data_IF_726851229276
#
_entry.id   IF_726851229276
#
_cell.length_a   1.000
_cell.length_b   1.000
_cell.length_c   1.000
_cell.angle_alpha   90.00
_cell.angle_beta   90.00
_cell.angle_gamma   90.00
#
_symmetry.space_group_name_H-M   'P 1'
#
loop_
_entity.id
_entity.type
_entity.pdbx_description
1 polymer ?
#
# COMPACT_ATOMS: atom_id res chain seq x y z
N UNK A 1 -19.04 -8.42 12.18
CA UNK A 1 -18.65 -8.35 13.55
C UNK A 1 -18.58 -10.05 14.04
N UNK A 2 -17.62 -10.11 14.65
CA UNK A 2 -17.07 -11.31 15.35
C UNK A 2 -17.72 -11.35 16.58
N UNK A 3 -18.75 -11.76 17.05
CA UNK A 3 -19.43 -11.70 18.23
C UNK A 3 -18.39 -12.21 19.63
N UNK A 4 -17.02 -12.89 19.58
CA UNK A 4 -15.89 -13.11 20.46
C UNK A 4 -15.35 -12.12 20.45
N UNK A 5 -15.11 -11.43 21.56
CA UNK A 5 -14.42 -10.49 22.09
C UNK A 5 -12.47 -11.10 22.18
N UNK A 6 -12.48 -11.80 21.30
CA UNK A 6 -11.63 -12.87 20.95
C UNK A 6 -10.79 -12.45 20.05
N UNK A 7 -9.52 -12.05 20.07
CA UNK A 7 -8.16 -11.97 19.47
C UNK A 7 -7.87 -12.85 18.46
N UNK A 8 -8.16 -13.16 17.33
CA UNK A 8 -8.09 -14.68 16.63
C UNK A 8 -6.61 -14.60 15.04
N UNK A 9 -5.64 -15.23 15.83
CA UNK A 9 -4.36 -15.65 15.24
C UNK A 9 -4.74 -17.06 13.99
N UNK A 10 -5.22 -16.58 12.76
CA UNK A 10 -4.89 -17.66 11.79
C UNK A 10 -3.94 -18.35 11.90
N UNK A 11 -2.59 -17.83 12.12
CA UNK A 11 -1.56 -18.64 11.96
C UNK A 11 -0.73 -18.51 13.37
N UNK A 12 0.29 -19.85 13.67
CA UNK A 12 0.74 -19.83 14.93
C UNK A 12 2.11 -18.81 14.95
N UNK A 13 2.44 -17.40 14.00
CA UNK A 13 3.01 -16.95 14.78
C UNK A 13 3.31 -15.37 14.37
N UNK A 14 1.78 -15.30 14.64
CA UNK A 14 1.17 -13.56 14.55
C UNK A 14 1.23 -13.53 15.57
N UNK A 15 0.46 -12.12 15.86
CA UNK A 15 0.30 -11.12 17.15
C UNK A 15 -0.78 -10.18 16.60
N UNK A 16 -1.96 -10.39 17.76
CA UNK A 16 -3.24 -9.94 17.28
C UNK A 16 -3.16 -9.17 18.92
N UNK A 17 -2.97 -8.39 19.20
CA UNK A 17 -3.78 -7.73 20.41
C UNK A 17 -5.05 -6.33 20.01
N UNK A 18 -5.76 -6.69 20.73
CA UNK A 18 -7.10 -5.66 20.70
C UNK A 18 -8.47 -5.91 20.05
N UNK A 19 -9.41 -5.59 20.31
CA UNK A 19 -11.22 -6.09 20.13
C UNK A 19 -11.22 -6.63 18.84
N UNK A 20 -11.75 -7.29 18.54
CA UNK A 20 -12.33 -7.77 17.22
C UNK A 20 -11.19 -7.42 16.14
N UNK A 21 -9.73 -7.90 16.30
CA UNK A 21 -8.99 -7.86 14.90
C UNK A 21 -8.69 -9.21 14.66
N UNK A 22 -8.42 -9.45 13.64
CA UNK A 22 -8.00 -10.80 13.32
C UNK A 22 -6.86 -10.83 12.28
N UNK A 23 -5.63 -11.46 12.37
CA UNK A 23 -4.83 -11.98 11.19
C UNK A 23 -4.52 -13.37 10.54
N UNK A 24 -4.52 -13.80 9.78
CA UNK A 24 -4.26 -14.67 9.12
C UNK A 24 -3.00 -15.13 8.33
N UNK A 25 -2.08 -14.12 8.61
CA UNK A 25 -0.54 -14.03 8.03
C UNK A 25 0.23 -14.27 8.98
N UNK A 26 1.22 -14.93 7.98
CA UNK A 26 3.06 -15.23 9.01
C UNK A 26 3.47 -14.10 9.11
N UNK A 27 4.10 -14.14 10.35
CA UNK A 27 4.51 -13.57 11.20
C UNK A 27 4.14 -11.78 11.68
N UNK A 28 2.67 -11.83 10.97
CA UNK A 28 2.11 -10.60 10.85
C UNK A 28 2.06 -10.20 12.70
N UNK A 29 1.44 -8.71 12.63
CA UNK A 29 1.57 -8.20 13.81
C UNK A 29 0.38 -7.14 13.78
N UNK A 30 -0.87 -6.82 14.83
CA UNK A 30 -1.85 -6.04 14.80
C UNK A 30 -1.72 -5.59 15.88
N UNK A 31 -1.94 -4.45 16.43
CA UNK A 31 -1.89 -3.98 17.94
C UNK A 31 -3.09 -2.90 17.45
N UNK A 32 -4.39 -3.09 18.13
CA UNK A 32 -5.66 -2.16 17.76
C UNK A 32 -6.70 -2.93 17.84
N UNK A 33 -8.29 -1.40 17.54
CA UNK A 33 -9.16 -2.66 17.51
C UNK A 33 -9.54 -2.87 16.34
N UNK A 34 -10.79 -3.44 15.70
CA UNK A 34 -11.24 -3.53 14.72
C UNK A 34 -10.41 -3.61 13.17
N UNK A 35 -9.22 -4.26 13.77
CA UNK A 35 -8.01 -4.37 12.08
C UNK A 35 -8.00 -5.54 11.89
N UNK A 36 -8.02 -5.50 10.26
CA UNK A 36 -7.77 -7.07 9.95
C UNK A 36 -6.42 -7.74 8.84
N UNK A 37 -5.99 -8.27 9.09
CA UNK A 37 -5.05 -8.43 7.75
C UNK A 37 -5.51 -9.91 7.51
N UNK A 38 -6.04 -10.11 6.42
CA UNK A 38 -6.59 -11.23 5.81
C UNK A 38 -7.17 -11.38 4.48
N UNK A 39 -6.47 -12.66 3.39
CA UNK A 39 -6.80 -13.00 2.38
C UNK A 39 -8.51 -13.21 1.95
N UNK A 40 -9.43 -13.46 3.36
CA UNK A 40 -10.68 -13.74 2.75
C UNK A 40 -11.44 -14.15 4.08
N UNK A 41 -11.99 -12.97 5.09
CA UNK A 41 -12.66 -13.30 5.78
C UNK A 41 -14.21 -13.47 5.55
N UNK A 42 -14.58 -15.01 5.86
CA UNK A 42 -14.01 -15.41 7.42
C UNK A 42 -13.50 -16.56 7.25
N UNK A 43 -12.10 -16.21 6.40
CA UNK A 43 -11.66 -17.53 6.04
C UNK A 43 -10.74 -17.91 7.57
N UNK A 44 -11.13 -19.45 7.97
CA UNK A 44 -9.92 -19.48 8.98
C UNK A 44 -8.67 -20.44 8.72
N UNK A 45 -8.57 -20.37 7.16
CA UNK A 45 -7.13 -21.21 6.80
C UNK A 45 -6.22 -20.33 6.13
N UNK A 46 -5.00 -20.23 6.69
CA UNK A 46 -3.08 -19.52 6.56
C UNK A 46 -3.22 -19.29 5.57
N UNK A 47 -2.88 -18.65 4.73
CA UNK A 47 -2.33 -18.98 3.44
C UNK A 47 -0.88 -17.94 3.33
N UNK A 48 -0.36 -18.80 2.87
CA UNK A 48 1.68 -18.78 3.13
C UNK A 48 1.82 -17.76 2.25
N UNK A 49 0.80 -17.34 1.00
CA UNK A 49 1.34 -15.91 0.40
C UNK A 49 0.59 -15.15 0.76
N UNK A 50 0.16 -14.61 1.59
CA UNK A 50 -0.70 -13.67 1.79
C UNK A 50 -0.56 -13.54 3.39
N UNK A 51 -0.04 -11.61 3.53
CA UNK A 51 0.11 -11.11 4.45
C UNK A 51 1.01 -11.37 5.61
N UNK A 52 2.21 -11.63 4.92
CA UNK A 52 3.64 -12.52 6.10
C UNK A 52 4.04 -10.90 6.16
N UNK A 53 4.53 -11.16 7.21
CA UNK A 53 5.22 -9.69 7.59
C UNK A 53 4.08 -8.77 8.06
N UNK A 54 2.86 -8.68 7.75
CA UNK A 54 1.95 -7.54 7.71
C UNK A 54 1.63 -7.33 8.81
N UNK A 55 1.88 -5.83 8.98
CA UNK A 55 2.08 -4.75 10.66
C UNK A 55 0.42 -3.37 10.35
N UNK A 56 0.06 -3.92 11.68
CA UNK A 56 -0.84 -2.55 11.59
C UNK A 56 -0.90 -1.88 13.41
N UNK A 57 -0.94 -1.10 13.34
CA UNK A 57 -0.84 0.02 14.60
C UNK A 57 -1.51 0.95 14.76
N UNK A 58 -2.96 0.61 15.21
CA UNK A 58 -3.98 1.52 15.23
C UNK A 58 -5.37 0.22 15.11
N UNK A 59 -6.81 1.43 14.70
CA UNK A 59 -8.07 1.08 14.75
C UNK A 59 -8.74 0.93 12.98
N UNK A 60 -9.72 -0.09 12.92
CA UNK A 60 -10.01 -0.04 11.60
C UNK A 60 -9.51 0.05 10.76
N UNK A 61 -8.06 -0.43 10.66
CA UNK A 61 -7.46 -0.69 9.79
C UNK A 61 -7.37 -2.09 8.87
N UNK A 62 -7.04 -1.87 7.27
CA UNK A 62 -7.10 -3.50 7.02
C UNK A 62 -6.01 -3.90 5.55
N UNK A 63 -5.20 -4.69 6.04
CA UNK A 63 -4.36 -5.35 4.95
C UNK A 63 -5.47 -6.54 4.48
N UNK A 64 -5.77 -6.59 3.17
CA UNK A 64 -7.07 -7.70 2.50
C UNK A 64 -5.92 -7.68 1.13
N UNK A 65 -6.03 -8.97 0.38
CA UNK A 65 -5.63 -9.83 -0.35
C UNK A 65 -6.78 -10.58 -1.35
N UNK A 66 -7.17 -10.72 -2.26
CA UNK A 66 -7.94 -11.30 -3.06
C UNK A 66 -7.66 -12.74 -2.68
N UNK A 67 -9.05 -13.63 -2.40
CA UNK A 67 -8.44 -15.08 -2.12
C UNK A 67 -8.53 -15.74 -2.88
N UNK A 68 -8.73 -15.55 -3.99
CA UNK A 68 -8.54 -16.85 -5.13
C UNK A 68 -7.04 -16.71 -5.95
N UNK A 69 -6.01 -15.82 -5.71
CA UNK A 69 -5.19 -16.06 -6.18
C UNK A 69 -3.50 -16.35 -5.57
N UNK A 70 -3.38 -17.32 -6.60
CA UNK A 70 -2.08 -17.60 -5.93
C UNK A 70 -0.65 -16.55 -5.81
N UNK A 71 -0.72 -15.41 -6.30
CA UNK A 71 -0.04 -14.09 -6.20
C UNK A 71 0.22 -13.95 -4.64
N UNK A 72 1.55 -13.42 -4.41
CA UNK A 72 1.62 -12.87 -3.19
C UNK A 72 0.97 -11.46 -3.04
N UNK A 73 0.77 -11.34 -1.74
CA UNK A 73 0.00 -10.20 -1.76
C UNK A 73 -0.15 -9.66 -0.02
N UNK A 74 -0.10 -8.48 0.08
CA UNK A 74 0.28 -8.03 1.59
C UNK A 74 1.64 -8.34 2.17
N UNK A 75 2.02 -8.41 1.80
CA UNK A 75 3.60 -8.89 1.85
C UNK A 75 4.51 -7.69 2.36
N UNK A 76 5.07 -7.82 3.65
CA UNK A 76 5.77 -6.54 4.09
C UNK A 76 4.83 -5.32 3.97
N UNK A 77 3.42 -5.49 3.74
CA UNK A 77 2.51 -4.16 4.31
C UNK A 77 2.54 -3.55 5.72
N UNK A 78 2.96 -2.33 6.11
CA UNK A 78 2.57 -1.80 7.31
C UNK A 78 1.89 -0.64 7.09
N UNK A 79 0.65 -0.61 7.88
CA UNK A 79 -0.62 0.26 8.12
C UNK A 79 -0.09 0.82 9.64
N UNK A 80 -0.14 2.60 9.67
CA UNK A 80 -0.34 3.31 10.93
C UNK A 80 -1.33 4.51 11.09
N UNK A 81 -2.22 3.75 11.87
CA UNK A 81 -3.71 5.25 11.95
C UNK A 81 -4.30 4.32 12.00
N UNK A 82 -5.32 5.23 11.50
CA UNK A 82 -7.28 4.74 11.70
C UNK A 82 -7.80 4.60 10.27
N UNK A 83 -8.83 3.80 9.70
CA UNK A 83 -9.48 3.94 8.89
C UNK A 83 -8.68 3.29 7.23
N UNK A 84 -7.42 3.30 7.20
CA UNK A 84 -6.33 2.67 6.08
C UNK A 84 -6.80 1.21 5.51
N UNK A 85 -6.61 1.45 4.50
CA UNK A 85 -6.88 0.15 4.07
C UNK A 85 -5.52 -0.14 2.42
N UNK A 86 -5.10 -1.29 2.66
CA UNK A 86 -4.43 -1.93 1.58
C UNK A 86 -4.96 -3.19 0.94
N UNK A 87 -4.82 -3.16 -0.34
CA UNK A 87 -5.87 -4.15 -1.21
C UNK A 87 -5.00 -4.78 -2.48
N UNK A 88 -5.03 -6.48 -2.19
CA UNK A 88 -3.98 -6.32 -3.53
C UNK A 88 -2.42 -6.04 -3.51
N UNK A 89 -1.72 -5.64 -2.57
CA UNK A 89 -0.36 -4.71 -2.49
C UNK A 89 0.97 -5.38 -1.53
N UNK A 90 2.31 -5.14 -1.75
CA UNK A 90 3.08 -5.58 -1.21
C UNK A 90 4.37 -4.57 -1.16
N UNK A 91 5.05 -4.62 0.35
CA UNK A 91 5.70 -3.68 0.49
C UNK A 91 5.16 -2.11 0.85
N UNK A 92 4.05 -1.86 0.76
CA UNK A 92 2.81 -0.68 1.05
C UNK A 92 3.00 -0.31 2.36
N UNK A 93 3.34 1.38 2.52
CA UNK A 93 3.10 2.06 3.72
C UNK A 93 2.09 2.99 3.85
N UNK A 94 1.55 2.66 4.82
CA UNK A 94 0.64 3.66 4.76
C UNK A 94 0.32 4.36 6.32
N UNK A 95 0.28 5.59 6.54
CA UNK A 95 0.49 6.29 7.95
C UNK A 95 -0.02 7.66 8.17
N UNK A 96 -1.47 7.49 8.56
CA UNK A 96 -2.51 8.30 8.73
C UNK A 96 -4.20 7.81 8.93
N UNK A 97 -4.89 8.48 8.27
CA UNK A 97 -6.42 8.29 8.59
C UNK A 97 -6.65 8.33 6.63
N UNK A 98 -7.65 7.11 6.41
CA UNK A 98 -8.10 7.10 5.25
C UNK A 98 -7.37 7.16 4.39
N UNK A 99 -6.76 6.48 4.22
CA UNK A 99 -5.74 6.66 2.96
C UNK A 99 -5.91 4.95 2.17
N UNK A 100 -6.03 4.68 1.16
CA UNK A 100 -6.71 3.73 0.56
C UNK A 100 -4.88 3.07 -0.43
N UNK A 101 -4.00 2.01 -0.69
CA UNK A 101 -3.47 1.33 -1.81
C UNK A 101 -3.98 0.15 -2.36
N UNK A 102 -4.03 0.41 -3.31
CA UNK A 102 -5.20 -1.05 -4.38
C UNK A 102 -4.49 -1.44 -5.18
N UNK A 103 -4.00 -2.94 -5.58
CA UNK A 103 -3.29 -3.26 -6.57
C UNK A 103 -1.80 -2.70 -7.24
N UNK A 104 -0.81 -2.38 -5.78
CA UNK A 104 0.27 -2.10 -5.77
C UNK A 104 1.22 -3.21 -5.30
N UNK A 105 0.98 -4.33 -6.67
CA UNK A 105 1.63 -5.60 -6.34
C UNK A 105 3.28 -5.37 -6.71
N UNK A 106 4.27 -5.83 -6.09
CA UNK A 106 4.92 -6.14 -6.19
C UNK A 106 5.50 -8.09 -6.57
N UNK A 107 6.44 -8.16 -7.62
CA UNK A 107 7.48 -9.87 -6.99
C UNK A 107 7.78 -9.76 -5.74
N UNK A 108 7.54 -9.67 -4.70
CA UNK A 108 7.54 -10.41 -3.33
C UNK A 108 7.37 -11.50 -2.73
N UNK A 109 7.79 -12.69 -3.06
CA UNK A 109 7.47 -13.05 -2.28
C UNK A 109 7.98 -13.36 -1.13
N UNK A 110 7.10 -14.28 -0.21
CA UNK A 110 7.13 -14.29 1.22
C UNK A 110 8.31 -15.79 1.07
N UNK A 111 9.25 -15.74 1.97
CA UNK A 111 10.15 -16.37 2.74
C UNK A 111 9.45 -17.93 3.01
N UNK A 112 10.31 -18.99 3.35
CA UNK A 112 9.53 -20.45 3.43
C UNK A 112 9.81 -19.94 4.97
N UNK A 113 9.67 -20.45 6.06
CA UNK A 113 9.16 -20.34 7.45
C UNK A 113 10.08 -21.69 7.99
N UNK A 114 10.17 -22.78 7.09
CA UNK A 114 10.27 -23.96 7.74
C UNK A 114 11.90 -23.85 8.39
N UNK A 115 12.62 -24.19 9.11
CA UNK A 115 13.74 -24.63 9.45
C UNK A 115 14.62 -23.41 9.79
N UNK A 116 13.89 -22.27 9.19
CA UNK A 116 15.19 -20.71 9.79
C UNK A 116 14.77 -19.95 10.91
N UNK A 117 15.99 -19.53 11.39
CA UNK A 117 15.80 -18.70 12.20
C UNK A 117 15.26 -17.32 12.34
N UNK A 118 14.55 -16.73 13.27
CA UNK A 118 14.50 -15.22 13.22
C UNK A 118 15.41 -14.31 12.08
N UNK A 119 16.93 -14.29 12.28
CA UNK A 119 17.93 -13.36 11.65
C UNK A 119 17.48 -13.93 9.82
N UNK A 120 17.61 -15.58 9.76
CA UNK A 120 17.42 -15.76 8.44
C UNK A 120 16.24 -15.41 7.47
N UNK A 121 15.04 -15.55 8.15
CA UNK A 121 13.93 -15.28 8.04
C UNK A 121 13.86 -13.91 7.23
N UNK A 122 14.28 -12.81 8.32
CA UNK A 122 14.66 -11.42 8.43
C UNK A 122 15.56 -10.84 6.98
N UNK A 123 16.32 -11.68 6.78
CA UNK A 123 17.36 -11.31 5.58
C UNK A 123 16.72 -12.05 4.77
N UNK A 124 15.96 -13.02 4.29
CA UNK A 124 15.46 -13.39 2.96
C UNK A 124 14.37 -12.79 2.84
N UNK A 125 13.37 -12.38 3.76
CA UNK A 125 12.47 -10.54 3.07
C UNK A 125 12.85 -10.06 2.67
N UNK A 126 14.24 -9.46 3.59
CA UNK A 126 14.66 -8.31 2.81
C UNK A 126 15.82 -8.45 1.57
N UNK A 127 15.72 -9.64 1.11
CA UNK A 127 16.15 -9.56 0.00
C UNK A 127 15.46 -9.83 -1.21
N UNK A 128 14.31 -10.30 -0.56
CA UNK A 128 12.92 -10.63 -1.87
C UNK A 128 12.48 -9.03 -2.07
N UNK A 129 12.56 -8.30 -0.35
CA UNK A 129 11.82 -6.34 -1.32
C UNK A 129 12.90 -5.94 -1.73
N UNK A 130 14.03 -6.06 -1.74
CA UNK A 130 15.35 -5.44 -1.91
C UNK A 130 16.00 -5.55 -3.39
N UNK A 131 15.17 -7.03 -4.10
CA UNK A 131 15.66 -7.69 -5.33
C UNK A 131 14.26 -8.13 -6.11
N UNK A 132 13.06 -7.20 -5.34
CA UNK A 132 11.95 -7.08 -6.48
C UNK A 132 12.06 -5.90 -7.48
N UNK A 133 12.33 -6.30 -8.79
CA UNK A 133 12.39 -4.93 -9.63
C UNK A 133 11.29 -4.41 -9.90
N UNK A 134 9.98 -5.06 -10.07
CA UNK A 134 8.79 -4.49 -9.90
C UNK A 134 8.08 -4.20 -8.83
N UNK A 135 8.64 -4.10 -7.58
CA UNK A 135 8.24 -3.32 -6.50
C UNK A 135 6.85 -3.02 -6.18
N UNK A 136 5.74 -3.15 -6.00
CA UNK A 136 4.54 -2.41 -5.21
C UNK A 136 5.20 -1.52 -4.06
N UNK A 137 5.49 -1.39 -3.33
CA UNK A 137 6.10 -0.35 -2.26
C UNK A 137 5.59 1.17 -2.47
N UNK A 138 4.24 1.06 -2.80
CA UNK A 138 3.47 2.40 -2.92
C UNK A 138 3.70 3.21 -1.40
N UNK A 139 3.30 4.28 -1.12
CA UNK A 139 3.52 5.14 0.08
C UNK A 139 2.48 5.82 0.29
N UNK A 140 1.60 5.51 1.29
CA UNK A 140 0.60 7.13 1.53
C UNK A 140 0.80 7.98 2.98
N UNK A 141 0.99 9.09 3.50
CA UNK A 141 1.28 9.81 4.26
C UNK A 141 0.28 10.75 4.08
N UNK A 142 -0.48 11.20 5.49
CA UNK A 142 -1.90 11.95 5.60
C UNK A 142 -3.17 11.47 5.66
N UNK A 143 -3.95 11.79 4.99
CA UNK A 143 -5.42 11.72 5.29
C UNK A 143 -6.24 11.62 3.66
N UNK A 144 -7.16 10.50 3.57
CA UNK A 144 -7.57 10.47 2.00
C UNK A 144 -6.91 10.03 1.03
N UNK A 145 -5.63 9.49 1.05
CA UNK A 145 -4.63 9.81 -0.12
C UNK A 145 -5.20 8.22 -0.49
N UNK A 146 -5.31 8.11 -2.12
CA UNK A 146 -5.53 7.12 -2.95
C UNK A 146 -4.98 6.65 -3.98
N UNK A 147 -4.26 5.29 -3.79
CA UNK A 147 -3.75 4.61 -4.36
C UNK A 147 -3.73 3.49 -5.69
N UNK A 148 -4.17 3.33 -6.65
CA UNK A 148 -4.68 2.07 -7.41
C UNK A 148 -3.70 1.75 -8.81
N UNK A 149 -3.54 0.85 -9.14
CA UNK A 149 -2.16 0.22 -9.91
C UNK A 149 -1.01 1.20 -10.06
N UNK A 150 -0.37 1.27 -8.95
CA UNK A 150 0.99 2.26 -8.43
C UNK A 150 2.03 1.34 -8.32
N UNK A 151 2.72 1.61 -8.96
CA UNK A 151 4.38 1.23 -8.10
C UNK A 151 5.78 1.79 -7.65
N UNK A 152 5.87 1.86 -6.53
CA UNK A 152 7.35 2.35 -5.85
C UNK A 152 7.40 3.99 -5.91
N UNK A 153 5.78 4.29 -5.47
CA UNK A 153 5.01 5.61 -5.85
C UNK A 153 4.76 5.85 -4.43
N UNK A 154 4.61 7.80 -3.97
CA UNK A 154 4.51 8.72 -2.79
C UNK A 154 3.43 9.18 -2.83
N UNK A 155 2.39 9.27 -2.00
CA UNK A 155 1.22 10.00 -2.32
C UNK A 155 1.43 10.72 -0.12
N UNK A 156 1.50 12.43 -0.46
CA UNK A 156 1.77 12.87 0.86
C UNK A 156 1.00 14.03 0.97
N UNK A 157 0.19 13.98 2.23
CA UNK A 157 -0.81 15.33 2.23
C UNK A 157 -2.08 14.95 2.30
N UNK A 158 -3.13 15.81 1.66
CA UNK A 158 -4.31 15.20 1.59
C UNK A 158 -5.42 14.90 0.21
N UNK A 159 -5.68 14.21 0.41
CA UNK A 159 -6.57 13.72 -0.62
C UNK A 159 -6.49 13.97 -2.00
N UNK A 160 -4.50 12.99 -2.24
CA UNK A 160 -4.23 12.88 -3.20
C UNK A 160 -4.78 11.85 -4.04
N UNK A 161 -5.07 11.45 -5.48
CA UNK A 161 -5.06 10.63 -6.20
C UNK A 161 -3.86 10.11 -7.37
N UNK A 162 -3.52 9.02 -6.99
CA UNK A 162 -2.77 8.36 -7.93
C UNK A 162 -3.11 6.88 -9.01
N UNK A 163 -3.39 6.90 -10.04
CA UNK A 163 -3.91 5.69 -10.15
C UNK A 163 -3.55 5.49 -11.97
N UNK A 164 -3.79 4.10 -12.21
CA UNK A 164 -2.91 3.47 -13.45
C UNK A 164 -4.18 2.17 -13.71
N UNK A 165 -3.47 1.40 -14.39
CA UNK A 165 -4.31 0.27 -14.93
C UNK A 165 -3.58 -1.23 -14.70
N UNK A 166 -3.49 -2.42 -15.16
CA UNK A 166 -3.15 -3.26 -15.35
C UNK A 166 -2.16 -3.29 -16.52
N UNK A 167 -1.18 -3.08 -16.43
CA UNK A 167 -0.28 -3.28 -17.57
C UNK A 167 0.17 -1.84 -17.98
N UNK A 168 -0.46 -0.88 -17.29
CA UNK A 168 -0.33 0.69 -17.32
C UNK A 168 0.23 0.96 -16.07
N UNK A 169 0.44 0.99 -15.25
CA UNK A 169 0.58 1.13 -13.52
C UNK A 169 1.35 2.34 -13.84
N UNK A 170 1.00 3.67 -12.97
CA UNK A 170 1.82 4.61 -12.40
C UNK A 170 2.48 4.30 -11.44
N UNK A 171 4.05 4.87 -12.11
CA UNK A 171 5.61 4.29 -11.35
C UNK A 171 6.41 5.58 -11.35
N UNK A 172 7.10 4.88 -9.99
CA UNK A 172 8.52 5.90 -9.94
C UNK A 172 7.71 7.92 -9.56
N UNK A 173 6.60 8.09 -9.32
CA UNK A 173 5.37 8.82 -9.02
C UNK A 173 5.65 9.49 -7.26
N UNK A 174 5.64 10.92 -7.11
CA UNK A 174 5.45 11.63 -6.34
C UNK A 174 4.02 12.61 -6.26
N UNK A 175 2.93 12.64 -5.04
CA UNK A 175 2.41 13.72 -5.57
C UNK A 175 2.38 14.12 -3.84
N UNK A 176 2.64 15.51 -3.99
CA UNK A 176 2.76 16.33 -2.25
C UNK A 176 1.88 17.43 -2.25
N UNK A 177 0.89 17.26 -1.43
CA UNK A 177 0.00 18.54 -1.33
C UNK A 177 -1.23 18.21 -1.12
N UNK A 178 -2.62 18.68 -2.15
CA UNK A 178 -3.72 18.96 -1.49
C UNK A 178 -4.57 18.37 -3.26
N UNK A 179 -4.99 17.93 -2.84
CA UNK A 179 -6.15 17.43 -3.67
C UNK A 179 -5.29 17.54 -5.38
N UNK A 180 -4.21 16.72 -5.41
CA UNK A 180 -3.53 16.73 -6.66
C UNK A 180 -4.28 15.17 -7.12
N UNK A 181 -4.27 14.99 -8.54
CA UNK A 181 -4.38 13.84 -9.35
C UNK A 181 -3.88 13.53 -10.27
N UNK A 182 -3.43 12.11 -10.45
CA UNK A 182 -2.57 11.66 -11.48
C UNK A 182 -2.76 10.39 -12.36
N UNK A 183 -2.80 10.13 -13.24
CA UNK A 183 -3.57 8.71 -14.04
C UNK A 183 -2.36 8.56 -14.99
N UNK A 184 -2.03 7.25 -15.46
CA UNK A 184 -0.96 6.85 -16.03
C UNK A 184 0.39 6.97 -16.41
N UNK A 185 0.53 7.66 -15.18
CA UNK A 185 2.09 8.71 -15.15
C UNK A 185 3.34 7.93 -15.01
N UNK A 186 4.58 8.36 -15.08
CA UNK A 186 5.95 7.46 -14.81
C UNK A 186 7.03 8.54 -14.60
N UNK A 187 7.72 8.92 -13.42
CA UNK A 187 9.01 9.51 -13.21
C UNK A 187 8.26 10.66 -13.67
N UNK A 188 7.55 10.77 -12.49
CA UNK A 188 6.80 12.28 -12.52
C UNK A 188 6.66 12.97 -10.96
N UNK A 189 6.73 13.78 -10.74
CA UNK A 189 6.54 14.77 -9.45
C UNK A 189 5.52 15.64 -9.48
N UNK A 190 4.66 15.96 -8.90
CA UNK A 190 3.29 16.92 -8.56
C UNK A 190 3.47 17.38 -7.25
N UNK A 191 3.84 18.72 -6.86
CA UNK A 191 3.58 19.48 -5.34
C UNK A 191 3.13 20.72 -5.61
N UNK A 192 2.10 20.73 -4.86
CA UNK A 192 0.68 21.89 -5.04
C UNK A 192 -0.60 21.21 -4.57
N UNK A 193 -1.29 22.27 -4.92
CA UNK A 193 -2.90 21.59 -4.74
C UNK A 193 -3.62 21.37 -6.20
N UNK A 194 -4.79 20.66 -6.24
CA UNK A 194 -5.65 20.97 -7.16
C UNK A 194 -5.10 20.56 -8.65
N UNK A 195 -3.97 19.76 -8.79
CA UNK A 195 -3.03 20.09 -10.10
C UNK A 195 -3.38 18.00 -10.32
N UNK A 196 -4.01 18.21 -12.15
CA UNK A 196 -4.17 17.00 -12.60
C UNK A 196 -3.14 16.89 -14.01
N UNK A 197 -2.76 15.44 -13.59
CA UNK A 197 -1.70 15.04 -14.51
C UNK A 197 -1.87 13.55 -15.09
N UNK A 198 -2.28 13.61 -16.47
CA UNK A 198 -2.60 12.26 -17.40
C UNK A 198 -1.64 12.33 -18.35
N UNK A 199 -1.23 10.36 -18.30
CA UNK A 199 -0.41 10.08 -19.35
C UNK A 199 0.56 10.99 -20.08
N UNK A 200 1.47 11.27 -18.23
CA UNK A 200 2.68 12.13 -18.52
C UNK A 200 4.03 11.32 -18.28
N UNK A 201 5.45 11.72 -18.78
CA UNK A 201 6.49 10.81 -17.93
C UNK A 201 7.13 11.83 -18.02
N UNK A 202 8.28 11.60 -17.08
CA UNK A 202 9.82 12.24 -16.59
C UNK A 202 9.21 13.82 -16.75
N UNK A 203 8.13 14.27 -15.70
CA UNK A 203 7.61 16.04 -15.49
C UNK A 203 7.85 16.40 -14.41
N UNK A 204 8.22 17.40 -14.09
CA UNK A 204 8.15 18.20 -13.03
C UNK A 204 6.78 18.95 -13.12
N UNK A 205 5.67 19.07 -12.33
CA UNK A 205 4.57 19.89 -11.97
C UNK A 205 4.72 20.48 -10.80
N UNK A 206 4.80 21.94 -10.07
CA UNK A 206 5.40 22.46 -9.41
C UNK A 206 4.22 23.66 -9.59
N UNK A 207 3.24 23.76 -8.21
CA UNK A 207 2.21 25.38 -8.34
C UNK A 207 0.65 24.25 -8.23
N UNK A 208 -0.39 25.00 -8.29
CA UNK A 208 -1.53 25.16 -8.22
C UNK A 208 -2.39 24.98 -9.41
N UNK A 209 -3.31 24.23 -9.57
CA UNK A 209 -4.65 23.97 -10.80
C UNK A 209 -3.87 24.11 -11.97
N UNK A 210 -3.21 22.81 -12.45
CA UNK A 210 -2.19 22.89 -13.38
C UNK A 210 -2.84 21.78 -13.97
N UNK A 211 -3.10 21.50 -15.17
CA UNK A 211 -3.74 20.35 -16.17
C UNK A 211 -2.52 19.97 -17.22
N UNK A 212 -2.40 19.03 -17.22
CA UNK A 212 -0.88 18.31 -18.05
C UNK A 212 -1.25 17.05 -18.14
N UNK A 213 -1.38 17.00 -19.80
CA UNK A 213 -1.65 16.29 -20.39
C UNK A 213 -0.90 15.38 -21.56
N UNK A 214 -0.86 14.32 -21.57
CA UNK A 214 0.85 13.15 -22.68
C UNK A 214 1.94 14.45 -23.05
N UNK A 215 2.57 14.88 -21.58
CA UNK A 215 3.66 15.26 -21.70
C UNK A 215 4.74 14.49 -21.33
N UNK A 216 6.05 14.73 -22.15
CA UNK A 216 7.26 14.29 -21.97
C UNK A 216 8.06 14.83 -21.87
N UNK A 217 9.16 14.82 -20.71
CA UNK A 217 10.06 15.67 -20.10
C UNK A 217 9.50 17.05 -19.59
N UNK A 218 8.79 17.14 -19.68
CA UNK A 218 8.16 18.88 -19.18
C UNK A 218 8.50 19.08 -17.49
N UNK A 219 8.87 20.67 -17.53
CA UNK A 219 9.14 20.91 -16.24
C UNK A 219 8.00 22.39 -16.19
N UNK A 220 7.09 21.99 -15.25
CA UNK A 220 5.89 23.52 -15.08
C UNK A 220 6.32 24.12 -13.92
N UNK A 221 6.28 25.11 -13.33
CA UNK A 221 6.54 25.71 -12.46
C UNK A 221 5.64 26.93 -12.37
N UNK A 222 4.98 27.39 -11.37
CA UNK A 222 3.96 28.59 -10.67
C UNK A 222 1.93 27.94 -11.09
N UNK A 223 1.41 28.84 -10.71
CA UNK A 223 0.08 28.46 -10.60
C UNK A 223 -0.81 28.85 -11.67
N UNK A 224 -1.54 28.51 -11.76
CA UNK A 224 -2.93 29.38 -12.78
C UNK A 224 -3.89 29.35 -12.24
N UNK A 225 -4.63 30.70 -11.63
CA UNK A 225 -5.85 31.54 -11.80
C UNK A 225 -7.01 29.86 -11.78
N UNK A 226 -7.63 29.80 -11.12
CA UNK A 226 -8.89 28.82 -11.10
C UNK A 226 -10.53 29.72 -11.49
#
# INVERSE_FOLDING_TARGET
>A
FIPSTKNNNGHLFSTTIGANSYSNGLFSSIVGAYSIASSGYPTTTADATKNFGATITGSLNSIESASASSQYSGVANSIVGTANRTFNSNGSLVFGAGNEITNSVADISAPSSGGNSAKELAEKLRSAVKNSNGGGSTMAFGSGNKADYTLRSALMGVNNTLTGSQGKESTNTMLTGFHNTADKVSNTTVIGSENTVTNSKNSLVMGDNREVKDANHAVLIGSTDS
#
